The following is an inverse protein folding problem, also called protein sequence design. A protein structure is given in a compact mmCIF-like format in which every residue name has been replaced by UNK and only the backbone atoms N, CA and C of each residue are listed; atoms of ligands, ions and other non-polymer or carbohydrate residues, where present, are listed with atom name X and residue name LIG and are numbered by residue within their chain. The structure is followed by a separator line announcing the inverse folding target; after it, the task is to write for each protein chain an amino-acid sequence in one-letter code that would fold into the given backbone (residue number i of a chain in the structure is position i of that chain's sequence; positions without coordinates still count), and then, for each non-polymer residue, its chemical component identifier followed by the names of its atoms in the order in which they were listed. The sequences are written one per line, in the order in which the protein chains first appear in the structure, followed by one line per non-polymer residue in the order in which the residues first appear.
data_IF_496768715781
#
_entry.id   IF_496768715781
#
_cell.length_a   1.000
_cell.length_b   1.000
_cell.length_c   1.000
_cell.angle_alpha   90.00
_cell.angle_beta   90.00
_cell.angle_gamma   90.00
#
_symmetry.space_group_name_H-M   'P 1'
#
loop_
_entity.id
_entity.type
_entity.pdbx_description
1 polymer ?
#
# COMPACT_ATOMS: atom_id res chain seq x y z
N UNK A 1 13.75 24.28 -22.34
CA UNK A 1 13.35 22.80 -22.24
C UNK A 1 14.64 22.36 -21.68
N UNK A 2 14.88 21.72 -20.56
CA UNK A 2 15.92 20.96 -20.42
C UNK A 2 16.10 19.59 -20.80
N UNK A 3 16.39 18.75 -21.73
CA UNK A 3 16.07 17.31 -22.47
C UNK A 3 16.86 16.15 -21.16
N UNK A 4 16.40 15.76 -20.27
CA UNK A 4 16.68 14.73 -19.60
C UNK A 4 17.10 13.64 -20.16
N UNK A 5 18.60 13.45 -20.47
CA UNK A 5 19.45 12.40 -21.04
C UNK A 5 18.54 10.95 -21.46
N UNK A 6 18.22 10.43 -22.38
CA UNK A 6 17.53 8.91 -22.32
C UNK A 6 18.48 8.14 -21.60
N UNK A 7 19.13 7.76 -20.90
CA UNK A 7 20.23 7.39 -20.36
C UNK A 7 20.17 7.28 -18.35
N UNK A 8 19.94 8.67 -18.20
CA UNK A 8 19.47 9.14 -16.87
C UNK A 8 17.98 7.95 -16.62
N UNK A 9 17.07 8.42 -17.45
CA UNK A 9 15.81 7.69 -17.79
C UNK A 9 15.91 6.40 -17.53
N UNK A 10 16.51 5.60 -18.28
CA UNK A 10 16.72 4.05 -18.30
C UNK A 10 17.45 3.65 -17.22
N UNK A 11 18.62 4.30 -16.37
CA UNK A 11 18.82 4.00 -15.31
C UNK A 11 17.86 4.19 -13.73
N UNK A 12 16.76 5.38 -13.98
CA UNK A 12 15.95 5.13 -13.27
C UNK A 12 14.97 3.89 -13.16
N UNK A 13 14.28 4.02 -14.31
CA UNK A 13 13.79 2.82 -14.73
C UNK A 13 14.06 1.40 -14.32
N UNK A 14 15.42 0.78 -14.35
CA UNK A 14 16.10 -0.38 -13.76
C UNK A 14 16.13 -0.12 -12.63
N UNK A 15 16.47 0.73 -11.82
CA UNK A 15 17.01 1.26 -10.50
C UNK A 15 15.29 0.84 -9.51
N UNK A 16 14.04 1.36 -10.10
CA UNK A 16 12.93 1.07 -9.60
C UNK A 16 12.27 -0.50 -9.77
N UNK A 17 12.68 -0.82 -11.11
CA UNK A 17 12.48 -2.27 -11.18
C UNK A 17 13.11 -3.17 -9.95
N UNK A 18 14.03 -2.63 -9.52
CA UNK A 18 14.93 -3.42 -8.59
C UNK A 18 14.68 -3.16 -6.73
N UNK A 19 13.86 -1.91 -6.79
CA UNK A 19 12.94 -1.27 -5.57
C UNK A 19 11.77 -2.76 -5.38
N UNK A 20 11.54 -3.12 -4.37
CA UNK A 20 10.63 -3.59 -3.67
C UNK A 20 8.78 -3.21 -3.90
N UNK A 21 7.94 -3.18 -4.57
CA UNK A 21 7.07 -3.06 -4.63
C UNK A 21 6.46 -2.45 -3.42
N UNK A 22 6.01 -0.82 -3.34
CA UNK A 22 5.11 -0.49 -2.48
C UNK A 22 4.00 -1.59 -2.04
N UNK A 23 3.41 -1.73 -0.52
CA UNK A 23 2.76 -2.25 -0.29
C UNK A 23 1.96 -1.71 0.20
N UNK A 24 0.41 -1.54 -0.28
CA UNK A 24 -0.73 -0.70 0.28
C UNK A 24 -2.16 -1.43 0.72
N UNK A 25 -2.04 -1.25 2.23
CA UNK A 25 -3.44 -1.91 2.43
C UNK A 25 -4.72 -1.19 2.67
N UNK A 26 -5.41 -1.42 1.90
CA UNK A 26 -7.16 -0.76 1.98
C UNK A 26 -8.09 -1.35 2.75
N UNK A 27 -8.50 -0.28 4.09
CA UNK A 27 -9.58 -1.35 4.91
C UNK A 27 -10.60 -0.11 4.46
N UNK A 28 -11.48 -0.86 3.10
CA UNK A 28 -12.30 0.31 2.51
C UNK A 28 -13.38 -0.52 2.96
N UNK A 29 -14.58 0.29 3.20
CA UNK A 29 -16.30 -0.18 3.41
C UNK A 29 -16.57 -0.66 1.64
N UNK A 30 -16.38 -0.02 0.49
CA UNK A 30 -16.55 -0.67 -0.78
C UNK A 30 -15.58 -0.92 -1.83
N UNK A 31 -16.13 -1.70 -2.60
CA UNK A 31 -14.88 -1.65 -3.56
C UNK A 31 -14.22 -0.96 -4.46
N UNK A 32 -15.12 0.61 -4.76
CA UNK A 32 -15.62 1.92 -5.49
C UNK A 32 -14.14 2.33 -5.01
N UNK A 33 -14.16 2.52 -3.43
CA UNK A 33 -12.86 2.89 -2.60
C UNK A 33 -11.35 2.86 -3.15
N UNK A 34 -11.57 1.59 -3.45
CA UNK A 34 -10.19 0.67 -4.12
C UNK A 34 -10.03 1.13 -5.01
N UNK A 35 -10.63 0.96 -5.87
CA UNK A 35 -11.36 1.83 -7.58
C UNK A 35 -10.06 3.24 -7.75
N UNK A 36 -10.95 4.29 -7.13
CA UNK A 36 -10.62 5.31 -6.66
C UNK A 36 -8.84 5.42 -6.38
N UNK A 37 -8.61 4.98 -5.10
CA UNK A 37 -6.97 4.89 -5.17
C UNK A 37 -6.60 4.46 -6.08
N UNK A 38 -6.82 3.58 -6.74
CA UNK A 38 -5.45 2.87 -8.17
C UNK A 38 -5.92 3.74 -8.75
N UNK A 39 -6.79 4.55 -9.41
CA UNK A 39 -7.02 5.45 -10.39
C UNK A 39 -6.14 6.55 -9.56
N UNK A 40 -6.16 6.98 -8.59
CA UNK A 40 -5.58 7.97 -8.39
C UNK A 40 -3.47 7.76 -8.76
N UNK A 41 -3.46 6.67 -7.89
CA UNK A 41 -1.54 5.98 -8.03
C UNK A 41 -1.17 6.24 -9.49
N UNK A 42 -2.47 5.59 -10.28
CA UNK A 42 -2.23 5.83 -12.09
C UNK A 42 -1.84 6.93 -12.55
N UNK A 43 -2.33 8.31 -12.06
CA UNK A 43 -2.51 9.65 -12.17
C UNK A 43 -1.04 10.32 -12.04
N UNK A 44 -0.71 9.74 -10.87
CA UNK A 44 0.81 10.24 -10.09
C UNK A 44 1.73 9.26 -11.19
N UNK A 45 1.65 8.10 -11.91
CA UNK A 45 2.87 7.49 -12.71
C UNK A 45 3.10 6.36 -12.05
N UNK A 46 2.30 5.65 -10.92
CA UNK A 46 2.52 4.29 -10.61
C UNK A 46 1.34 3.02 -11.38
N UNK A 47 2.56 2.58 -11.90
CA UNK A 47 1.85 1.32 -12.08
C UNK A 47 1.36 -0.20 -10.56
N UNK A 48 -0.09 -0.22 -10.79
CA UNK A 48 -0.04 -0.70 -9.66
C UNK A 48 -0.76 -2.22 -9.94
N UNK A 49 -0.33 -3.70 -8.98
CA UNK A 49 -1.10 -4.66 -8.95
C UNK A 49 -2.75 -4.50 -7.91
N UNK A 50 -3.88 -4.29 -8.08
CA UNK A 50 -4.19 -4.56 -7.53
C UNK A 50 -5.21 -5.86 -7.13
N UNK A 51 -5.37 -6.31 -6.12
CA UNK A 51 -5.31 -7.65 -5.17
C UNK A 51 -6.69 -7.63 -4.59
N UNK A 52 -7.72 -8.42 -5.05
CA UNK A 52 -9.01 -8.39 -4.77
C UNK A 52 -9.23 -9.67 -3.50
N UNK A 53 -8.68 -9.34 -2.75
CA UNK A 53 -8.36 -10.23 -1.46
C UNK A 53 -9.96 -10.41 -0.47
N UNK A 54 -10.81 -9.40 -0.87
CA UNK A 54 -11.87 -10.19 -0.03
C UNK A 54 -12.75 -10.10 -1.12
N UNK A 55 -12.92 -10.11 -2.58
CA UNK A 55 -13.57 -11.18 -3.45
C UNK A 55 -14.27 -9.92 -3.97
N UNK A 56 -14.33 -8.58 -4.01
CA UNK A 56 -15.57 -7.95 -4.18
C UNK A 56 -15.29 -6.58 -5.12
N UNK A 57 -14.31 -6.58 -5.72
CA UNK A 57 -13.68 -5.87 -6.97
C UNK A 57 -14.18 -6.15 -7.96
N UNK A 58 -13.68 -7.74 -8.21
CA UNK A 58 -13.80 -8.94 -9.67
C UNK A 58 -14.74 -9.66 -9.22
N UNK A 59 -16.45 -8.98 -8.69
CA UNK A 59 -17.19 -10.27 -8.44
C UNK A 59 -17.68 -10.36 -9.68
N UNK A 60 -17.86 -9.52 -10.78
CA UNK A 60 -18.26 -9.82 -12.08
C UNK A 60 -17.82 -10.37 -13.43
N UNK A 61 -16.13 -10.60 -12.89
CA UNK A 61 -14.95 -10.24 -13.72
C UNK A 61 -14.83 -12.09 -14.39
N UNK A 62 -14.38 -12.36 -15.70
CA UNK A 62 -14.05 -13.58 -15.83
C UNK A 62 -13.13 -14.15 -14.84
N UNK A 63 -13.45 -15.68 -14.56
CA UNK A 63 -12.88 -16.11 -13.63
C UNK A 63 -11.82 -17.44 -14.17
N UNK A 64 -10.55 -17.80 -13.72
CA UNK A 64 -9.82 -18.48 -13.74
C UNK A 64 -10.33 -20.00 -13.01
N UNK A 65 -10.17 -20.70 -14.00
CA UNK A 65 -10.85 -22.41 -14.21
C UNK A 65 -10.17 -22.93 -12.37
N UNK A 66 -9.29 -22.18 -12.07
CA UNK A 66 -7.62 -22.50 -10.72
C UNK A 66 -8.11 -21.07 -9.64
N UNK A 67 -8.16 -21.50 -8.47
CA UNK A 67 -8.13 -21.08 -7.00
C UNK A 67 -6.50 -19.97 -7.46
N UNK A 68 -6.27 -18.75 -7.37
CA UNK A 68 -4.92 -18.18 -7.07
C UNK A 68 -3.71 -18.96 -5.88
N UNK A 69 -4.11 -19.72 -5.53
CA UNK A 69 -3.23 -20.95 -4.72
C UNK A 69 -2.40 -21.77 -5.74
N UNK A 70 -3.30 -22.35 -6.39
CA UNK A 70 -2.71 -23.10 -7.42
C UNK A 70 -2.60 -22.45 -8.81
N UNK A 71 -2.90 -20.85 -9.24
CA UNK A 71 -2.20 -20.03 -10.00
C UNK A 71 -0.95 -19.96 -9.55
N UNK A 72 -0.42 -19.77 -8.23
CA UNK A 72 0.78 -19.75 -7.81
C UNK A 72 2.01 -20.87 -8.40
N UNK A 73 0.75 -21.99 -7.87
CA UNK A 73 1.79 -22.90 -8.02
C UNK A 73 2.37 -23.34 -9.49
N UNK A 74 1.08 -23.35 -10.35
CA UNK A 74 1.74 -23.60 -11.85
C UNK A 74 2.28 -22.33 -12.35
N UNK A 75 2.89 -21.33 -11.56
CA UNK A 75 3.48 -20.29 -12.36
C UNK A 75 2.86 -19.56 -13.42
N UNK A 76 1.33 -20.10 -13.20
CA UNK A 76 0.33 -18.63 -14.62
C UNK A 76 -1.11 -18.14 -13.47
N UNK A 77 -0.64 -16.75 -13.08
CA UNK A 77 -1.24 -15.94 -12.81
C UNK A 77 -2.62 -15.46 -13.66
N UNK A 78 -4.00 -15.38 -13.10
CA UNK A 78 -4.77 -14.95 -13.60
C UNK A 78 -4.81 -13.53 -13.68
N UNK A 79 -4.04 -12.77 -13.88
CA UNK A 79 -3.98 -11.13 -14.39
C UNK A 79 -5.46 -10.66 -14.67
N UNK A 80 -6.24 -9.56 -14.69
CA UNK A 80 -7.18 -9.31 -15.10
C UNK A 80 -6.51 -7.67 -15.53
N UNK A 81 -6.59 -7.44 -17.25
CA UNK A 81 -6.27 -6.30 -17.57
C UNK A 81 -6.92 -4.61 -17.12
N UNK A 82 -6.92 -3.72 -16.48
CA UNK A 82 -7.63 -2.69 -15.81
C UNK A 82 -6.83 -1.69 -17.05
N UNK A 83 -7.65 -0.02 -16.97
CA UNK A 83 -7.43 1.19 -17.54
C UNK A 83 -6.22 1.73 -16.72
N UNK A 84 -5.88 1.37 -15.19
CA UNK A 84 -5.12 1.78 -14.22
C UNK A 84 -4.14 0.99 -13.70
N UNK A 85 -3.76 -0.17 -14.45
CA UNK A 85 -3.15 -1.67 -13.76
C UNK A 85 -3.44 -2.76 -14.31
N UNK A 86 -3.37 -3.99 -13.32
CA UNK A 86 -3.53 -5.25 -13.12
C UNK A 86 -3.92 -5.76 -12.05
N UNK A 87 -5.15 -6.21 -12.50
CA UNK A 87 -6.20 -7.00 -11.35
C UNK A 87 -6.07 -8.19 -11.25
N UNK A 88 -5.66 -8.52 -9.73
CA UNK A 88 -5.86 -10.37 -9.81
C UNK A 88 -6.72 -10.55 -8.45
N UNK A 89 -7.62 -11.44 -8.79
CA UNK A 89 -8.75 -12.32 -7.71
C UNK A 89 -7.87 -13.42 -7.41
N UNK A 90 -7.83 -13.11 -5.64
CA UNK A 90 -7.23 -13.82 -4.76
C UNK A 90 -8.07 -13.57 -3.19
N UNK A 91 -9.19 -14.11 -3.24
CA UNK A 91 -9.60 -13.51 -1.99
C UNK A 91 -9.11 -14.70 -0.58
N UNK A 92 -8.96 -13.92 0.08
CA UNK A 92 -8.34 -14.38 1.60
C UNK A 92 -6.67 -14.65 1.56
N UNK A 93 -6.15 -13.95 0.32
CA UNK A 93 -4.48 -13.84 0.09
C UNK A 93 -4.38 -12.67 1.41
N UNK A 94 -3.24 -13.15 1.85
CA UNK A 94 -2.57 -12.59 3.03
C UNK A 94 -1.03 -11.67 2.90
N UNK A 95 -1.11 -10.82 3.32
CA UNK A 95 0.38 -9.92 2.75
C UNK A 95 1.59 -10.19 2.97
N UNK A 96 1.83 -11.68 3.97
CA UNK A 96 2.40 -12.51 3.76
C UNK A 96 3.32 -13.86 3.15
N UNK A 97 2.19 -13.92 2.00
CA UNK A 97 2.29 -14.96 1.47
C UNK A 97 3.48 -14.72 0.26
N UNK A 98 4.91 -15.44 0.28
CA UNK A 98 5.80 -15.08 -0.09
C UNK A 98 5.97 -15.14 -1.73
N UNK A 99 4.67 -15.77 -2.30
CA UNK A 99 4.73 -15.96 -3.99
C UNK A 99 4.32 -14.13 -4.15
N UNK A 100 3.81 -13.54 -3.93
CA UNK A 100 3.16 -12.34 -3.72
C UNK A 100 4.68 -11.47 -4.60
N UNK A 101 5.51 -11.25 -3.98
CA UNK A 101 6.14 -10.73 -4.34
C UNK A 101 7.20 -10.45 -5.70
N UNK A 102 6.85 -12.43 -6.30
CA UNK A 102 7.06 -12.70 -7.42
C UNK A 102 6.20 -12.40 -8.62
N UNK A 103 4.72 -12.05 -8.13
CA UNK A 103 3.35 -11.85 -8.63
C UNK A 103 3.48 -10.18 -9.20
N UNK A 104 4.14 -9.55 -7.70
CA UNK A 104 4.22 -7.67 -7.94
C UNK A 104 5.27 -7.56 -9.08
N UNK A 105 6.28 -8.57 -9.37
CA UNK A 105 7.39 -8.01 -9.99
C UNK A 105 6.94 -7.00 -11.30
N UNK A 106 7.45 -5.96 -11.00
CA UNK A 106 7.35 -4.75 -12.74
C UNK A 106 6.12 -3.99 -12.08
N UNK A 107 5.14 -4.44 -10.59
CA UNK A 107 4.69 -3.08 -10.27
C UNK A 107 5.38 -1.97 -9.41
N UNK A 108 4.79 -1.04 -9.55
CA UNK A 108 5.44 -0.06 -8.05
C UNK A 108 5.20 -0.14 -7.19
N UNK A 109 3.47 -0.36 -7.02
CA UNK A 109 2.99 -0.95 -5.82
C UNK A 109 2.03 -2.13 -6.06
N UNK A 110 1.62 -2.61 -4.52
CA UNK A 110 0.69 -3.52 -4.67
C UNK A 110 -0.52 -2.88 -3.60
N UNK A 111 -1.66 -2.74 -4.30
CA UNK A 111 -2.80 -2.49 -3.71
C UNK A 111 -3.74 -3.58 -3.05
N UNK A 112 -4.22 -3.94 -1.71
CA UNK A 112 -5.16 -4.93 -1.20
C UNK A 112 -6.39 -4.38 -0.96
N UNK A 113 -7.45 -4.82 -1.23
CA UNK A 113 -8.38 -4.43 -0.95
C UNK A 113 -9.14 -5.62 0.09
N UNK A 114 -8.48 -5.08 1.44
CA UNK A 114 -8.74 -5.56 2.59
C UNK A 114 -9.98 -5.03 3.56
N UNK A 115 -10.42 -6.19 4.27
CA UNK A 115 -11.41 -5.96 5.40
C UNK A 115 -10.93 -5.90 6.67
N UNK A 116 -11.27 -4.64 7.84
CA UNK A 116 -11.18 -4.68 9.21
C UNK A 116 -11.46 -5.95 9.70
N UNK A 117 -12.19 -6.85 9.20
CA UNK A 117 -13.28 -8.03 10.14
C UNK A 117 -12.16 -8.87 9.30
N UNK A 118 -11.14 -9.15 8.91
CA UNK A 118 -10.51 -10.27 8.89
C UNK A 118 -9.49 -10.74 9.78
N UNK A 119 -9.62 -11.54 10.03
CA UNK A 119 -8.91 -12.31 11.64
C UNK A 119 -7.54 -12.49 11.14
N UNK A 120 -6.00 -12.31 10.38
CA UNK A 120 -4.81 -12.42 10.34
C UNK A 120 -4.16 -11.38 9.24
N UNK A 121 -4.60 -9.87 9.59
CA UNK A 121 -3.83 -9.08 8.74
C UNK A 121 -2.70 -8.97 9.32
N UNK A 122 -1.68 -9.18 8.23
CA UNK A 122 0.12 -9.13 7.88
C UNK A 122 0.59 -8.46 7.22
N UNK A 123 1.33 -7.25 7.23
CA UNK A 123 2.08 -6.75 6.09
C UNK A 123 3.26 -7.41 5.57
N UNK A 124 3.03 -7.14 4.15
CA UNK A 124 4.63 -7.51 3.84
C UNK A 124 5.77 -7.33 4.28
N UNK A 125 6.71 -8.28 4.26
CA UNK A 125 7.98 -7.70 4.69
C UNK A 125 8.45 -7.23 3.79
N UNK A 126 9.35 -6.29 4.25
CA UNK A 126 10.18 -5.42 3.25
C UNK A 126 10.11 -4.16 2.61
N UNK A 127 8.96 -4.48 2.31
CA UNK A 127 8.39 -3.13 1.45
C UNK A 127 8.12 -2.01 2.02
N UNK A 128 7.83 -0.98 1.50
CA UNK A 128 7.31 0.28 2.04
C UNK A 128 5.81 0.15 2.38
N UNK A 129 5.55 0.68 3.60
CA UNK A 129 4.05 0.18 4.05
C UNK A 129 3.13 1.53 4.19
N UNK A 130 1.96 1.21 3.06
CA UNK A 130 1.00 2.50 3.80
C UNK A 130 -0.18 1.28 3.79
N UNK A 131 -1.31 2.07 5.70
CA UNK A 131 -2.12 1.28 5.70
C UNK A 131 -2.95 2.61 5.31
N UNK A 132 -4.58 2.22 4.79
CA UNK A 132 -5.29 3.44 4.68
C UNK A 132 -6.44 3.10 4.68
N UNK A 133 -7.90 3.73 5.49
CA UNK A 133 -8.32 3.30 6.71
C UNK A 133 -9.23 4.42 6.41
N UNK A 134 -10.75 3.78 5.65
CA UNK A 134 -11.89 4.65 5.51
C UNK A 134 -12.45 4.66 6.98
N UNK A 135 -12.89 5.42 7.54
CA UNK A 135 -13.65 5.91 8.82
C UNK A 135 -14.31 6.72 8.68
N UNK A 136 -16.32 6.09 8.79
CA UNK A 136 -17.40 6.21 8.71
C UNK A 136 -18.14 7.17 10.60
N UNK A 137 -18.78 7.72 10.43
CA UNK A 137 -19.45 8.24 11.73
C UNK A 137 -19.90 7.35 12.99
N UNK A 138 -20.02 5.77 12.12
CA UNK A 138 -20.40 4.90 12.80
C UNK A 138 -19.38 4.33 14.16
N UNK A 139 -20.16 4.30 15.47
CA UNK A 139 -19.20 3.33 16.87
C UNK A 139 -18.02 2.62 16.35
N UNK A 140 -19.27 1.58 15.90
CA UNK A 140 -17.82 0.64 15.33
C UNK A 140 -16.74 0.79 14.33
N UNK A 141 -16.78 1.58 13.05
CA UNK A 141 -16.36 1.85 12.36
C UNK A 141 -14.72 2.33 13.26
N UNK A 142 -15.21 3.15 13.94
CA UNK A 142 -14.05 4.14 15.10
C UNK A 142 -13.11 3.19 15.78
N UNK A 143 -14.02 1.97 16.32
CA UNK A 143 -13.21 0.78 17.30
C UNK A 143 -12.58 -0.05 16.31
N UNK A 144 -13.37 -0.39 15.65
CA UNK A 144 -12.60 -1.26 14.70
C UNK A 144 -11.25 -0.70 14.09
N UNK A 145 -11.30 0.74 13.37
CA UNK A 145 -9.99 1.53 13.34
C UNK A 145 -9.21 1.73 14.19
N UNK A 146 -9.32 1.94 15.20
CA UNK A 146 -8.66 2.01 16.20
C UNK A 146 -7.88 0.77 16.81
N UNK A 147 -8.67 -0.44 17.12
CA UNK A 147 -8.45 -1.54 17.23
C UNK A 147 -7.45 -2.18 16.51
N UNK A 148 -7.07 -1.86 14.72
CA UNK A 148 -6.19 -1.93 13.58
C UNK A 148 -5.09 -0.93 13.76
N UNK A 149 -5.54 0.32 14.20
CA UNK A 149 -4.03 0.89 14.58
C UNK A 149 -2.79 0.69 15.82
N UNK A 150 -3.91 -0.21 16.57
CA UNK A 150 -3.04 -0.73 17.64
C UNK A 150 -2.12 -1.85 17.23
N UNK A 151 -2.86 -2.62 16.61
CA UNK A 151 -2.14 -3.64 16.00
C UNK A 151 -1.06 -2.80 15.43
N UNK A 152 -1.21 -2.29 14.17
CA UNK A 152 0.07 -1.99 13.46
C UNK A 152 1.00 -1.12 14.42
N UNK A 153 0.78 -0.23 15.18
CA UNK A 153 1.59 0.06 16.21
C UNK A 153 2.63 -1.30 16.95
N UNK A 154 1.32 -2.28 17.56
CA UNK A 154 2.91 -3.25 17.99
C UNK A 154 3.31 -4.17 17.15
N UNK A 155 3.18 -3.77 15.68
CA UNK A 155 4.23 -4.68 14.46
C UNK A 155 5.37 -4.34 14.80
N UNK A 156 5.88 -3.27 15.29
CA UNK A 156 7.31 -2.69 15.26
C UNK A 156 7.67 -2.35 13.59
N UNK A 157 6.72 -1.97 13.08
CA UNK A 157 7.13 -2.06 11.51
C UNK A 157 6.87 -0.43 10.95
N UNK A 158 7.98 -0.15 9.92
CA UNK A 158 7.96 1.53 9.69
C UNK A 158 6.83 1.15 9.18
N UNK A 159 5.44 1.72 9.30
CA UNK A 159 4.13 2.22 8.31
C UNK A 159 3.71 3.39 8.48
N UNK A 160 3.38 4.06 7.34
CA UNK A 160 2.88 5.18 7.50
C UNK A 160 0.94 4.83 7.34
N UNK A 161 -0.04 5.48 8.15
CA UNK A 161 -1.05 5.24 7.85
C UNK A 161 -2.10 6.76 7.22
N UNK A 162 -3.16 6.39 6.73
CA UNK A 162 -3.60 7.34 6.13
C UNK A 162 -4.93 7.01 6.69
N UNK A 163 -5.89 8.29 7.09
CA UNK A 163 -7.44 7.98 7.33
C UNK A 163 -7.69 8.92 6.48
N UNK A 164 -9.11 8.26 5.98
CA UNK A 164 -10.02 9.17 5.25
C UNK A 164 -11.87 9.05 5.41
N UNK A 165 -12.53 9.31 4.94
CA UNK A 165 -14.08 9.38 4.98
C UNK A 165 -14.32 10.70 5.77
N UNK A 166 -15.00 10.18 6.77
CA UNK A 166 -15.21 11.61 8.16
C UNK A 166 -14.45 12.31 8.61
N UNK A 167 -14.65 13.22 8.03
CA UNK A 167 -13.82 14.30 8.95
C UNK A 167 -13.81 14.20 10.47
N UNK A 168 -14.89 14.65 11.24
CA UNK A 168 -14.87 14.23 12.57
C UNK A 168 -14.21 12.76 13.41
N UNK A 169 -14.90 11.80 12.72
CA UNK A 169 -14.74 9.88 12.97
C UNK A 169 -13.26 10.19 12.85
N UNK A 170 -12.16 10.35 11.76
CA UNK A 170 -11.01 10.44 11.62
C UNK A 170 -10.24 11.64 12.87
N UNK A 171 -10.78 12.48 12.97
CA UNK A 171 -10.19 13.63 13.81
C UNK A 171 -10.19 13.11 15.58
N UNK A 172 -11.53 12.35 15.71
CA UNK A 172 -11.91 11.52 16.92
C UNK A 172 -10.50 10.20 16.97
N UNK A 173 -10.45 9.83 15.81
CA UNK A 173 -9.31 8.89 16.15
C UNK A 173 -7.82 8.80 16.30
N UNK A 174 -7.80 10.21 15.47
CA UNK A 174 -6.20 10.67 15.68
C UNK A 174 -6.12 11.37 17.20
N UNK A 175 -7.01 11.88 17.50
CA UNK A 175 -6.91 12.14 18.91
C UNK A 175 -6.66 10.99 19.65
N UNK A 176 -7.60 9.73 19.44
CA UNK A 176 -7.16 8.78 20.52
C UNK A 176 -5.85 7.61 20.57
N UNK A 177 -5.27 8.00 19.32
CA UNK A 177 -4.17 7.89 18.79
C UNK A 177 -3.06 8.73 20.23
N UNK A 178 -3.10 9.64 19.99
CA UNK A 178 -2.47 10.87 20.55
C UNK A 178 -2.48 10.01 21.96
N UNK A 179 -3.75 10.11 22.40
CA UNK A 179 -3.90 9.83 24.25
C UNK A 179 -3.34 8.50 24.04
N UNK A 180 -3.15 7.56 23.79
CA UNK A 180 -3.18 5.98 24.28
C UNK A 180 -2.34 4.95 23.07
N UNK A 181 -1.70 5.86 22.07
CA UNK A 181 -0.57 4.86 21.61
C UNK A 181 0.89 5.59 21.84
N UNK A 182 1.98 4.77 21.16
CA UNK A 182 3.67 5.44 21.39
C UNK A 182 3.34 6.68 20.41
N UNK A 183 3.92 7.97 20.82
CA UNK A 183 3.82 9.37 19.64
C UNK A 183 5.19 9.27 18.77
N UNK A 184 6.01 8.24 18.41
CA UNK A 184 6.75 8.11 17.39
C UNK A 184 5.79 7.10 16.76
N UNK A 185 5.15 6.31 16.82
CA UNK A 185 3.61 6.14 16.01
C UNK A 185 2.68 6.97 15.62
N UNK A 186 2.21 7.85 16.31
CA UNK A 186 1.03 8.71 16.01
C UNK A 186 1.59 9.80 15.06
N UNK A 187 2.80 9.98 14.87
CA UNK A 187 3.45 10.99 13.82
C UNK A 187 3.49 10.48 12.76
N UNK A 188 3.48 8.85 12.27
CA UNK A 188 3.20 7.96 10.95
C UNK A 188 1.70 7.81 10.83
N UNK A 189 0.44 8.30 11.98
CA UNK A 189 -0.80 8.31 11.44
C UNK A 189 -1.34 9.62 11.36
N UNK A 190 -1.32 10.33 9.94
CA UNK A 190 -2.08 11.46 9.43
C UNK A 190 -3.50 11.03 8.97
N UNK A 191 -4.31 12.06 8.60
CA UNK A 191 -5.84 12.29 7.99
C UNK A 191 -5.76 12.80 6.92
N UNK A 192 -6.48 12.67 5.73
CA UNK A 192 -6.51 13.13 4.15
C UNK A 192 -7.91 13.58 4.55
N UNK A 193 -8.81 13.52 5.71
CA UNK A 193 -10.23 13.32 5.08
C UNK A 193 -11.05 15.10 5.26
N UNK A 194 -10.00 15.83 5.38
CA UNK A 194 -10.26 17.31 5.50
C UNK A 194 -9.92 18.00 3.91
N UNK A 195 -9.29 16.71 2.87
CA UNK A 195 -9.14 17.28 1.37
C UNK A 195 -9.90 17.06 0.43
N UNK A 196 -9.58 18.13 -0.45
CA UNK A 196 -10.98 18.10 -1.40
C UNK A 196 -11.04 16.82 -2.29
N UNK A 197 -9.82 16.53 -2.52
CA UNK A 197 -9.32 15.13 -3.10
C UNK A 197 -8.98 14.08 -2.16
N UNK A 198 -9.62 13.51 -1.32
CA UNK A 198 -8.62 12.71 -0.41
C UNK A 198 -7.87 11.46 -1.17
N UNK A 199 -8.26 10.85 -2.15
CA UNK A 199 -7.21 10.09 -3.01
C UNK A 199 -6.26 10.54 -3.53
N UNK A 200 -6.61 11.72 -3.89
CA UNK A 200 -5.07 12.06 -4.69
C UNK A 200 -4.18 13.06 -4.05
N UNK A 201 -4.55 13.50 -2.68
CA UNK A 201 -4.05 13.75 -2.10
C UNK A 201 -3.06 12.42 -1.77
N UNK A 202 -3.70 11.60 -1.03
CA UNK A 202 -2.93 10.26 -0.74
C UNK A 202 -2.27 9.98 -1.99
N UNK A 203 -2.59 9.99 -3.00
CA UNK A 203 -1.55 9.20 -4.24
C UNK A 203 -0.52 9.92 -4.02
N UNK A 204 -0.65 11.25 -4.20
CA UNK A 204 0.90 12.65 -4.25
C UNK A 204 1.74 11.93 -2.81
N UNK A 205 0.86 12.28 -2.20
CA UNK A 205 2.18 11.65 -0.80
C UNK A 205 2.80 10.32 -0.56
N UNK A 206 2.03 9.57 -1.38
CA UNK A 206 2.50 8.60 -1.22
C UNK A 206 3.77 8.35 -2.04
N UNK A 207 3.26 8.92 -3.22
CA UNK A 207 4.27 8.74 -4.13
C UNK A 207 5.86 9.81 -3.75
N UNK A 208 5.65 10.94 -2.94
CA UNK A 208 6.93 11.43 -2.15
C UNK A 208 7.86 10.65 -1.13
N UNK A 209 6.72 9.81 -0.39
CA UNK A 209 7.24 9.12 0.83
C UNK A 209 8.07 7.86 0.21
N UNK A 210 7.55 6.89 -1.14
CA UNK A 210 8.89 6.56 -1.80
C UNK A 210 9.73 6.96 -2.15
N UNK A 211 9.83 8.28 -2.50
CA UNK A 211 11.16 9.30 -2.86
C UNK A 211 11.94 9.07 -2.12
N UNK A 212 11.65 9.62 -0.75
CA UNK A 212 12.08 9.64 0.62
C UNK A 212 12.89 8.56 1.65
N UNK A 213 12.19 7.35 1.16
CA UNK A 213 12.56 6.16 1.30
C UNK A 213 13.81 5.50 0.69
N UNK A 214 13.83 5.80 -0.86
CA UNK A 214 14.90 5.61 -1.95
C UNK A 214 15.75 6.08 -1.43
N UNK A 215 15.60 7.61 -1.23
CA UNK A 215 17.11 8.64 -0.46
C UNK A 215 17.34 8.18 0.63
N UNK A 216 16.68 7.81 1.38
CA UNK A 216 17.67 6.77 3.12
C UNK A 216 18.32 5.35 2.54
N UNK A 217 17.92 4.35 1.67
CA UNK A 217 18.08 3.56 1.21
C UNK A 217 19.53 3.58 0.84
N UNK A 218 19.44 4.72 0.10
CA UNK A 218 20.58 5.17 -0.55
C UNK A 218 21.74 5.32 -0.05
N UNK A 219 21.38 6.16 1.06
CA UNK A 219 22.76 6.77 2.05
C UNK A 219 23.46 5.37 3.02
N UNK A 220 22.12 4.84 3.65
CA UNK A 220 22.78 3.70 4.52
C UNK A 220 23.45 2.84 3.66
N UNK A 221 23.60 2.22 2.61
CA UNK A 221 23.78 1.56 1.67
C UNK A 221 25.56 2.36 1.11
N UNK A 222 25.66 3.32 1.02
CA UNK A 222 26.69 4.18 0.46
C UNK A 222 27.40 4.13 1.79
N UNK A 223 27.11 4.55 3.05
CA UNK A 223 27.46 4.27 4.71
C UNK A 223 28.65 2.85 4.42
N UNK A 224 27.43 1.88 4.31
CA UNK A 224 28.02 0.23 4.50
C UNK A 224 29.04 0.08 3.66
N UNK A 225 29.10 0.62 2.27
CA UNK A 225 30.49 0.63 1.06
C UNK A 225 31.74 1.22 1.76
N UNK A 226 31.55 2.35 2.82
CA UNK A 226 32.47 2.86 2.73
C UNK A 226 33.56 2.12 3.97
N UNK A 227 32.78 1.30 4.52
CA UNK A 227 33.74 0.44 6.21
C UNK A 227 34.50 -1.00 5.70
N UNK A 228 34.81 -0.96 4.02
CA UNK A 228 35.53 -2.07 3.85
C UNK A 228 36.75 -1.92 2.67
N UNK A 229 37.62 -0.71 3.41
CA UNK A 229 38.83 -0.98 3.38
C UNK A 229 40.14 -0.46 4.32
N UNK A 230 40.59 -1.08 5.40
CA UNK A 230 41.41 -0.53 6.14
C UNK A 230 41.51 -1.73 7.46
N UNK A 231 41.97 -2.80 7.36
CA UNK A 231 43.36 -3.38 7.91
C UNK A 231 43.88 -4.64 7.08
#
# INVERSE_FOLDING_TARGET
MAQVPADQAAGLRRRRAQQPPACVHCFFDTAESTIRLTQALHRCGWSSLLIDACGRVFSDAPRSLFGWTHQIERGQLHMLPMPYGEGWYAPGIRGDEPALMAAARGHDCIVFDARLNAPDWTPLPGAARFVILEVNTLPASILQGYALLKTVADSGASISVALLGNAAACDQLLAACGRFLDPAFTRTVYSVAHEDDAFAALAVRMAHEETGLTARYKAENTESMALKHGC
#
